data_IF_312656671234
#
_entry.id   IF_312656671234
#
_cell.length_a   1.000
_cell.length_b   1.000
_cell.length_c   1.000
_cell.angle_alpha   90.00
_cell.angle_beta   90.00
_cell.angle_gamma   90.00
#
_symmetry.space_group_name_H-M   'P 1'
#
loop_
_entity.id
_entity.type
_entity.pdbx_description
1 polymer ?
#
# COMPACT_ATOMS: atom_id res chain seq x y z
N UNK A 1 -0.73 66.58 -5.27
CA UNK A 1 0.48 65.40 -6.33
C UNK A 1 1.19 64.60 -4.96
N UNK A 2 1.02 63.25 -5.02
CA UNK A 2 2.05 62.98 -3.76
C UNK A 2 2.07 61.67 -4.57
N UNK A 3 3.29 61.30 -5.12
CA UNK A 3 3.32 59.68 -5.42
C UNK A 3 4.31 59.13 -4.27
N UNK A 4 3.12 57.86 -4.13
CA UNK A 4 3.55 57.03 -3.22
C UNK A 4 4.09 55.87 -3.95
N UNK A 5 5.35 55.77 -4.04
CA UNK A 5 6.22 54.32 -4.73
C UNK A 5 5.49 53.22 -3.72
N UNK A 6 5.28 52.03 -4.60
CA UNK A 6 5.00 50.64 -4.59
C UNK A 6 6.09 49.95 -4.43
N UNK A 7 7.18 49.73 -3.65
CA UNK A 7 8.19 48.39 -3.70
C UNK A 7 7.27 47.14 -4.09
N UNK A 8 7.93 46.83 -5.32
CA UNK A 8 7.20 44.92 -5.83
C UNK A 8 8.55 44.30 -4.87
N UNK A 9 8.78 43.67 -3.89
CA UNK A 9 8.72 42.23 -3.22
C UNK A 9 7.43 41.36 -3.08
N UNK A 10 6.89 41.13 -3.81
CA UNK A 10 6.72 39.50 -4.26
C UNK A 10 7.36 38.56 -3.76
N UNK A 11 7.41 38.04 -2.22
CA UNK A 11 8.23 37.46 -1.94
C UNK A 11 8.06 36.17 -2.52
N UNK A 12 8.69 35.24 -4.02
CA UNK A 12 8.50 34.05 -4.32
C UNK A 12 8.14 33.19 -3.55
N UNK A 13 6.64 32.41 -3.40
CA UNK A 13 6.66 30.91 -2.42
C UNK A 13 8.12 30.20 -2.45
N UNK A 14 8.77 29.90 -1.58
CA UNK A 14 9.96 29.03 -1.70
C UNK A 14 9.24 27.43 -2.14
N UNK A 15 10.07 26.73 -3.12
CA UNK A 15 9.38 25.63 -3.82
C UNK A 15 9.56 24.26 -2.76
N UNK A 16 10.12 24.49 -1.60
CA UNK A 16 10.69 23.20 -0.93
C UNK A 16 9.50 23.05 0.52
N UNK A 17 8.45 23.79 0.51
CA UNK A 17 7.53 23.17 1.71
C UNK A 17 6.60 22.21 0.97
N UNK A 18 6.67 20.74 2.24
CA UNK A 18 6.17 19.62 1.47
C UNK A 18 4.71 20.10 1.50
N UNK A 19 3.97 19.87 0.90
CA UNK A 19 2.48 19.97 1.45
C UNK A 19 1.79 19.49 1.98
N UNK A 20 1.99 18.26 2.53
CA UNK A 20 1.59 17.35 3.60
C UNK A 20 2.31 17.86 5.20
N UNK A 21 1.51 18.50 5.69
CA UNK A 21 1.89 18.77 6.78
C UNK A 21 1.08 17.84 8.97
N UNK A 22 0.82 17.22 8.19
CA UNK A 22 0.08 16.70 9.49
C UNK A 22 0.84 15.31 9.59
N UNK A 23 0.95 15.42 11.38
CA UNK A 23 1.92 14.55 11.89
C UNK A 23 1.21 12.89 11.34
N UNK A 24 2.11 12.48 11.37
CA UNK A 24 2.10 10.85 11.58
C UNK A 24 0.97 10.25 12.48
N UNK A 25 -0.01 9.46 12.24
CA UNK A 25 -0.86 9.08 13.24
C UNK A 25 -0.96 7.45 12.87
N UNK A 26 -0.91 6.46 14.06
CA UNK A 26 -0.84 5.01 13.91
C UNK A 26 -2.16 4.48 14.55
N UNK A 27 -3.19 4.00 13.58
CA UNK A 27 -4.58 3.65 13.87
C UNK A 27 -4.13 2.25 14.44
N UNK A 28 -5.00 1.50 15.22
CA UNK A 28 -4.58 -0.23 15.94
C UNK A 28 -6.21 -0.15 16.59
N UNK A 29 -6.22 -1.34 14.99
CA UNK A 29 -7.62 -1.77 15.28
C UNK A 29 -7.57 -3.50 15.22
N UNK A 30 -8.50 -3.92 16.28
CA UNK A 30 -8.73 -5.45 16.63
C UNK A 30 -9.91 -5.69 15.59
N UNK A 31 -9.79 -6.62 14.52
CA UNK A 31 -10.56 -6.87 13.75
C UNK A 31 -11.04 -8.59 14.08
N UNK A 32 -12.24 -8.76 14.32
CA UNK A 32 -12.92 -10.27 14.56
C UNK A 32 -12.60 -10.97 13.30
N UNK A 33 -12.35 -12.01 13.23
CA UNK A 33 -12.87 -12.79 11.62
C UNK A 33 -13.04 -14.43 12.13
N UNK A 34 -14.52 -14.40 11.57
CA UNK A 34 -15.22 -15.83 12.19
C UNK A 34 -14.52 -16.78 11.70
N UNK A 35 -14.70 -18.28 12.63
CA UNK A 35 -13.57 -19.26 12.38
C UNK A 35 -11.95 -19.46 12.11
N UNK A 36 -11.47 -18.46 13.07
CA UNK A 36 -10.24 -17.78 12.78
C UNK A 36 -9.52 -19.04 13.59
N UNK A 37 -8.21 -19.79 13.11
CA UNK A 37 -8.02 -20.51 13.84
C UNK A 37 -6.70 -20.47 15.39
N UNK A 38 -7.08 -20.84 16.46
CA UNK A 38 -6.64 -20.15 17.99
C UNK A 38 -5.09 -19.91 17.56
N UNK A 39 -3.98 -20.68 16.49
CA UNK A 39 -2.79 -20.11 16.18
C UNK A 39 -2.37 -19.46 15.45
N UNK A 40 -3.46 -18.30 14.97
CA UNK A 40 -3.31 -17.02 14.41
C UNK A 40 -4.19 -15.96 15.18
N UNK A 41 -4.79 -16.49 16.57
CA UNK A 41 -4.90 -15.11 16.91
C UNK A 41 -3.90 -14.60 17.98
N UNK A 42 -4.21 -12.97 17.79
CA UNK A 42 -3.09 -12.32 18.19
C UNK A 42 -1.96 -11.88 16.98
N UNK A 43 -2.50 -12.36 15.81
CA UNK A 43 -1.57 -12.02 14.50
C UNK A 43 -1.44 -10.72 14.47
N UNK A 44 -0.32 -9.43 13.96
CA UNK A 44 -0.40 -7.96 13.98
C UNK A 44 -0.14 -8.00 12.18
N UNK A 45 -0.71 -7.29 11.62
CA UNK A 45 -0.47 -6.55 10.02
C UNK A 45 -0.71 -5.14 10.51
N UNK A 46 0.48 -4.68 9.34
CA UNK A 46 0.28 -3.31 9.49
C UNK A 46 0.22 -3.00 7.81
N UNK A 47 -0.65 -1.95 7.50
CA UNK A 47 -0.98 -1.66 6.62
C UNK A 47 -0.15 -0.36 5.86
N UNK A 48 0.74 -0.42 4.80
CA UNK A 48 1.12 1.46 4.31
C UNK A 48 0.19 1.18 3.05
N UNK A 49 0.17 2.43 2.39
CA UNK A 49 -1.02 2.56 1.55
C UNK A 49 -0.34 4.64 1.05
N UNK A 50 -0.44 4.46 -0.57
CA UNK A 50 -1.16 5.56 -1.24
C UNK A 50 0.52 7.17 -0.74
N UNK A 51 1.56 6.03 -0.70
CA UNK A 51 2.90 6.89 -0.58
C UNK A 51 3.19 7.27 -1.25
N UNK A 52 2.52 7.56 -2.44
CA UNK A 52 2.95 9.14 -3.70
C UNK A 52 3.93 9.43 -3.84
N UNK A 53 5.10 8.92 -4.02
CA UNK A 53 6.23 9.17 -3.63
C UNK A 53 6.96 9.77 -4.90
N UNK A 54 6.84 11.07 -4.93
CA UNK A 54 7.65 12.21 -6.15
C UNK A 54 8.65 12.68 -5.60
N UNK A 55 9.12 12.48 -4.73
CA UNK A 55 10.45 13.18 -4.29
C UNK A 55 10.32 14.89 -3.66
N UNK A 56 8.69 15.33 -3.32
CA UNK A 56 8.73 16.36 -3.46
C UNK A 56 7.51 16.16 -2.41
N UNK A 57 6.31 15.98 -2.24
CA UNK A 57 5.30 15.79 -1.56
C UNK A 57 5.17 15.11 -0.19
N UNK A 58 5.54 13.80 -0.52
CA UNK A 58 6.23 12.98 1.14
C UNK A 58 7.39 13.28 0.91
N UNK A 59 8.11 13.89 2.54
CA UNK A 59 9.43 13.97 2.69
C UNK A 59 10.05 12.90 2.82
N UNK A 60 11.10 12.83 3.16
CA UNK A 60 11.89 11.38 3.44
C UNK A 60 11.80 11.35 4.72
N UNK A 61 11.40 12.53 6.01
CA UNK A 61 11.35 12.18 6.86
C UNK A 61 10.53 11.68 7.36
N UNK A 62 9.00 11.69 6.80
CA UNK A 62 7.64 11.45 7.13
C UNK A 62 7.68 9.69 6.73
N UNK A 63 8.67 9.59 5.75
CA UNK A 63 8.27 8.28 5.30
C UNK A 63 9.43 7.33 6.37
N UNK A 64 10.92 7.70 6.82
CA UNK A 64 11.34 7.30 7.56
C UNK A 64 10.81 7.04 8.84
N UNK A 65 10.08 8.39 9.36
CA UNK A 65 9.02 8.18 10.63
C UNK A 65 7.75 6.53 10.53
N UNK A 66 7.44 6.84 9.23
CA UNK A 66 6.56 6.35 9.21
C UNK A 66 7.14 4.42 9.26
N UNK A 67 8.14 4.49 8.81
CA UNK A 67 8.84 2.64 8.50
C UNK A 67 9.10 2.09 10.17
N UNK A 68 9.92 3.70 10.73
CA UNK A 68 9.88 3.47 12.30
C UNK A 68 9.11 2.91 13.00
N UNK A 69 7.86 3.70 13.30
CA UNK A 69 6.82 3.28 13.43
C UNK A 69 6.14 1.73 12.81
N UNK A 70 6.20 1.75 11.72
CA UNK A 70 5.44 0.07 11.16
C UNK A 70 6.62 -0.78 12.08
N UNK A 71 7.82 -0.49 12.07
CA UNK A 71 8.57 -1.54 12.63
C UNK A 71 8.71 -1.48 14.14
N UNK A 72 8.14 -1.16 15.10
CA UNK A 72 7.90 -0.45 16.08
C UNK A 72 6.65 -1.46 16.92
N UNK A 73 5.97 -1.38 15.62
CA UNK A 73 4.54 -2.52 15.64
C UNK A 73 4.78 -4.00 16.38
N UNK A 74 6.13 -4.20 15.64
CA UNK A 74 6.86 -5.76 15.56
C UNK A 74 5.54 -6.43 14.64
N UNK A 75 5.56 -6.32 13.57
CA UNK A 75 3.81 -6.97 12.56
C UNK A 75 4.99 -8.10 12.27
N UNK A 76 3.62 -9.29 12.09
CA UNK A 76 3.42 -10.41 11.96
C UNK A 76 4.18 -10.41 9.99
N UNK A 77 3.29 -9.53 9.71
CA UNK A 77 2.69 -9.19 7.70
C UNK A 77 3.27 -7.94 7.79
N UNK A 78 3.57 -7.11 6.73
CA UNK A 78 3.57 -5.69 6.53
C UNK A 78 2.63 -6.35 4.79
N UNK A 79 1.45 -5.36 4.43
CA UNK A 79 0.85 -5.38 3.42
C UNK A 79 0.59 -3.69 3.49
N UNK A 80 1.35 -3.57 1.45
CA UNK A 80 1.11 -2.46 0.83
C UNK A 80 0.35 -2.41 -0.16
N UNK A 81 -0.87 -1.23 0.01
CA UNK A 81 -2.01 -1.55 -1.37
C UNK A 81 -1.76 -0.70 -2.21
N UNK A 82 -0.95 -0.39 -2.89
CA UNK A 82 -0.79 0.41 -4.03
C UNK A 82 -0.53 1.93 -3.64
N UNK A 83 -0.42 2.59 -4.86
CA UNK A 83 0.23 4.33 -4.97
C UNK A 83 1.49 4.70 -4.80
N UNK A 84 2.48 3.44 -5.09
CA UNK A 84 3.78 4.02 -4.59
C UNK A 84 4.46 5.33 -5.24
N UNK A 85 3.90 5.34 -6.48
CA UNK A 85 4.39 6.55 -7.35
C UNK A 85 2.94 7.78 -7.55
N UNK A 86 3.21 8.75 -7.67
CA UNK A 86 2.09 9.48 -8.77
C UNK A 86 1.57 9.32 -10.00
N UNK A 87 3.24 10.01 -10.85
CA UNK A 87 2.91 9.93 -12.13
C UNK A 87 3.89 9.56 -12.85
N UNK A 88 5.25 9.74 -12.18
CA UNK A 88 6.46 9.67 -13.21
C UNK A 88 6.79 8.15 -12.23
N UNK A 89 7.21 6.87 -12.91
CA UNK A 89 7.27 5.70 -12.02
C UNK A 89 8.88 5.59 -11.52
N UNK A 90 9.48 6.61 -12.05
CA UNK A 90 11.09 6.79 -11.98
C UNK A 90 11.80 6.84 -10.45
N UNK A 91 10.79 7.42 -9.21
CA UNK A 91 11.04 7.71 -8.11
C UNK A 91 10.74 6.45 -7.16
N UNK A 92 10.63 5.42 -7.92
CA UNK A 92 10.08 4.22 -7.39
C UNK A 92 11.64 3.34 -6.68
N UNK A 93 12.54 4.14 -7.35
CA UNK A 93 13.94 3.55 -7.11
C UNK A 93 14.27 4.29 -5.86
N UNK A 94 14.31 5.29 -5.45
CA UNK A 94 14.31 6.16 -4.61
C UNK A 94 13.24 5.75 -3.38
N UNK A 95 12.58 5.67 -3.55
CA UNK A 95 10.95 5.04 -2.41
C UNK A 95 11.69 3.32 -1.99
N UNK A 96 12.28 2.36 -2.88
CA UNK A 96 12.88 0.90 -2.40
C UNK A 96 14.07 1.61 -1.49
N UNK A 97 14.86 2.56 -1.47
CA UNK A 97 15.73 2.85 -0.53
C UNK A 97 15.34 2.84 0.79
N UNK A 98 14.41 3.77 0.68
CA UNK A 98 13.29 3.33 1.75
C UNK A 98 12.74 1.85 2.43
N UNK A 99 11.92 1.70 1.66
CA UNK A 99 11.20 0.66 1.76
C UNK A 99 11.54 -1.09 1.84
N UNK A 100 12.90 -0.86 1.79
CA UNK A 100 13.95 -1.87 1.71
C UNK A 100 13.95 -1.93 3.39
N UNK A 101 14.07 -1.11 4.34
CA UNK A 101 14.19 -1.47 6.11
C UNK A 101 13.07 -1.53 6.52
N UNK A 102 11.98 -1.42 5.66
CA UNK A 102 10.39 -2.18 6.59
C UNK A 102 11.06 -3.76 7.21
N UNK A 103 9.86 -3.86 8.00
CA UNK A 103 10.56 -5.64 8.73
C UNK A 103 9.48 -6.28 9.12
N UNK A 104 9.20 -7.28 8.95
CA UNK A 104 7.88 -8.03 9.65
C UNK A 104 8.36 -9.98 9.64
N UNK A 105 8.05 -10.82 10.26
CA UNK A 105 8.20 -11.95 10.92
C UNK A 105 8.04 -13.02 9.68
N UNK A 106 6.91 -12.82 8.56
CA UNK A 106 6.40 -13.69 7.57
C UNK A 106 6.41 -12.48 6.32
N UNK A 107 7.20 -11.58 5.87
CA UNK A 107 7.13 -10.69 4.77
C UNK A 107 6.47 -9.94 4.21
N UNK A 108 7.13 -9.80 3.37
CA UNK A 108 5.83 -7.89 2.81
C UNK A 108 5.28 -8.69 1.63
N UNK A 109 4.40 -8.06 1.32
CA UNK A 109 3.08 -8.56 0.45
C UNK A 109 2.61 -6.93 0.02
N UNK A 110 2.43 -6.92 -1.15
CA UNK A 110 2.24 -5.67 -2.12
C UNK A 110 1.01 -5.92 -2.76
N UNK A 111 -0.23 -5.08 -3.13
CA UNK A 111 -0.67 -5.30 -4.86
C UNK A 111 -0.63 -3.71 -5.20
N UNK A 112 -0.50 -3.71 -7.03
CA UNK A 112 -0.39 -1.98 -7.61
C UNK A 112 -2.13 -1.27 -7.20
N UNK A 113 -1.46 -0.43 -7.03
CA UNK A 113 -2.91 0.74 -7.12
C UNK A 113 -2.78 1.32 -9.33
N UNK A 114 -3.82 2.39 -8.88
CA UNK A 114 -3.71 2.61 -10.37
C UNK A 114 -2.92 3.57 -10.60
N UNK A 115 -1.98 4.59 -9.89
CA UNK A 115 -0.66 5.52 -10.50
C UNK A 115 0.38 4.84 -10.81
N UNK A 116 0.44 3.14 -10.28
CA UNK A 116 1.87 2.32 -10.55
C UNK A 116 1.56 1.71 -11.59
N UNK A 117 0.32 2.11 -12.41
CA UNK A 117 0.09 1.18 -13.46
C UNK A 117 -0.66 2.05 -14.90
N UNK A 118 -0.08 3.56 -14.46
CA UNK A 118 -1.00 4.52 -15.35
C UNK A 118 -0.15 4.63 -16.56
N UNK A 119 1.05 4.74 -16.14
CA UNK A 119 1.94 5.22 -17.72
C UNK A 119 2.23 3.74 -18.48
N UNK A 120 2.93 4.05 -19.63
CA UNK A 120 3.41 2.64 -20.27
C UNK A 120 4.74 2.08 -19.38
N UNK A 121 5.30 0.86 -19.32
CA UNK A 121 5.79 0.58 -18.32
C UNK A 121 6.30 1.00 -16.72
N UNK A 122 5.18 1.57 -16.38
CA UNK A 122 5.32 1.86 -14.67
C UNK A 122 5.18 0.65 -14.06
N UNK A 123 3.91 -0.48 -14.71
CA UNK A 123 3.92 -1.66 -13.79
C UNK A 123 5.13 -2.13 -13.83
N UNK A 124 5.67 -2.19 -14.55
CA UNK A 124 7.01 -3.62 -14.72
C UNK A 124 7.88 -2.96 -13.87
N UNK A 125 8.02 -1.65 -14.21
CA UNK A 125 9.26 -0.67 -13.38
C UNK A 125 9.23 -0.47 -12.03
N UNK A 126 8.09 -0.67 -11.53
CA UNK A 126 7.13 -0.81 -9.52
C UNK A 126 7.23 -2.04 -9.36
N UNK A 127 6.53 -2.83 -9.88
CA UNK A 127 6.87 -4.27 -9.75
C UNK A 127 8.47 -5.03 -9.91
N UNK A 128 9.42 -4.39 -10.42
CA UNK A 128 10.73 -5.24 -10.67
C UNK A 128 11.54 -3.99 -9.50
N UNK A 129 11.39 -2.99 -9.16
CA UNK A 129 12.11 -1.99 -8.11
C UNK A 129 11.79 -2.98 -6.81
N UNK A 130 10.37 -3.21 -6.04
CA UNK A 130 9.30 -3.76 -5.15
C UNK A 130 10.02 -5.10 -4.82
N UNK A 131 10.11 -5.47 -5.82
CA UNK A 131 10.68 -7.28 -5.93
C UNK A 131 12.21 -7.26 -5.33
N UNK A 132 12.89 -5.94 -6.06
CA UNK A 132 14.92 -6.30 -5.52
C UNK A 132 14.74 -5.97 -4.18
N UNK A 133 13.89 -5.71 -3.23
CA UNK A 133 13.60 -5.20 -1.85
C UNK A 133 12.96 -6.61 -1.02
N UNK A 134 12.97 -7.19 -1.30
CA UNK A 134 12.10 -8.70 -1.24
C UNK A 134 10.48 -8.48 -0.51
N UNK A 135 9.77 -7.46 -1.70
CA UNK A 135 8.41 -6.99 -1.80
C UNK A 135 8.01 -7.77 -2.99
N UNK A 136 6.99 -8.82 -2.25
CA UNK A 136 6.47 -9.91 -3.16
C UNK A 136 5.15 -8.86 -3.48
N UNK A 137 4.95 -9.01 -5.15
CA UNK A 137 4.06 -8.65 -5.20
C UNK A 137 2.63 -9.38 -5.61
N UNK A 138 1.38 -9.11 -5.45
CA UNK A 138 0.61 -10.30 -5.69
C UNK A 138 -0.66 -9.39 -6.65
N UNK A 139 -0.54 -10.06 -7.72
CA UNK A 139 -1.32 -9.40 -9.16
C UNK A 139 -2.31 -10.79 -9.73
N UNK A 140 -3.71 -10.46 -9.00
CA UNK A 140 -4.42 -12.10 -9.02
C UNK A 140 -3.76 -13.27 -8.62
N UNK A 141 -3.27 -13.18 -7.08
CA UNK A 141 -2.83 -14.50 -6.61
C UNK A 141 -2.89 -14.14 -5.92
N UNK A 142 -2.44 -15.51 -4.74
CA UNK A 142 -2.81 -16.10 -3.40
C UNK A 142 -1.65 -16.56 -2.74
N UNK A 143 -1.12 -15.75 -1.84
CA UNK A 143 -0.02 -16.17 -0.61
C UNK A 143 -0.06 -16.29 0.31
N UNK A 144 0.04 -17.49 1.10
CA UNK A 144 -0.08 -18.31 2.42
C UNK A 144 1.55 -17.84 3.52
N UNK A 145 1.25 -16.81 3.90
CA UNK A 145 2.61 -15.96 4.87
C UNK A 145 2.36 -17.03 6.65
N UNK A 146 0.59 -17.06 6.33
CA UNK A 146 0.33 -17.59 8.00
C UNK A 146 0.04 -19.19 7.81
N UNK A 147 0.59 -19.79 6.77
CA UNK A 147 0.20 -21.32 6.37
C UNK A 147 -1.23 -20.72 5.31
N UNK A 148 -2.04 -22.08 4.91
CA UNK A 148 -3.46 -22.43 4.57
C UNK A 148 -4.97 -22.27 4.89
N UNK A 149 -4.53 -21.90 5.85
CA UNK A 149 -5.37 -21.40 6.81
C UNK A 149 -6.11 -20.04 6.82
N UNK A 150 -5.48 -19.08 6.20
CA UNK A 150 -5.72 -17.74 6.09
C UNK A 150 -5.00 -17.00 5.02
N UNK A 151 -5.49 -17.51 3.72
CA UNK A 151 -4.92 -17.02 2.70
C UNK A 151 -4.97 -15.61 2.41
N UNK A 152 -4.08 -14.59 2.16
CA UNK A 152 -3.95 -13.13 1.81
C UNK A 152 -3.79 -13.30 -0.24
N UNK A 153 -5.11 -13.09 -0.35
CA UNK A 153 -5.33 -12.76 -1.80
C UNK A 153 -4.80 -11.16 -2.52
N UNK A 154 -4.08 -10.95 -3.40
CA UNK A 154 -3.91 -9.60 -4.07
C UNK A 154 -4.37 -9.60 -5.14
N UNK A 155 -5.89 -8.43 -4.82
CA UNK A 155 -6.16 -8.05 -6.66
C UNK A 155 -5.17 -7.36 -7.77
N UNK A 156 -5.36 -7.44 -8.90
CA UNK A 156 -5.03 -6.01 -9.57
C UNK A 156 -5.80 -5.25 -9.32
N UNK A 157 -5.56 -4.18 -9.55
CA UNK A 157 -6.11 -2.53 -9.57
C UNK A 157 -7.26 -2.83 -10.93
N UNK A 158 -8.60 -2.30 -9.77
CA UNK A 158 -9.92 -2.55 -10.98
C UNK A 158 -10.18 -1.90 -11.77
N UNK A 159 -9.08 -0.61 -12.41
CA UNK A 159 -9.53 0.38 -13.44
C UNK A 159 -8.07 -0.46 -14.28
N UNK A 160 -7.15 -1.01 -14.36
CA UNK A 160 -6.55 -2.12 -15.14
C UNK A 160 -6.78 -2.91 -15.84
N UNK A 161 -7.80 -3.11 -16.01
CA UNK A 161 -8.83 -4.48 -17.28
C UNK A 161 -8.68 -5.75 -16.75
N UNK A 162 -7.13 -5.49 -15.92
CA UNK A 162 -6.92 -7.04 -15.30
C UNK A 162 -7.73 -7.72 -14.28
N UNK A 163 -8.36 -6.77 -13.53
CA UNK A 163 -9.25 -7.20 -12.26
C UNK A 163 -10.22 -8.57 -12.45
N UNK A 164 -9.51 -9.68 -11.76
CA UNK A 164 -10.02 -10.94 -12.23
C UNK A 164 -10.37 -11.84 -10.72
N UNK A 165 -10.77 -11.37 -9.73
CA UNK A 165 -10.77 -12.07 -8.12
C UNK A 165 -11.55 -13.50 -8.70
N UNK A 166 -12.71 -13.49 -9.72
CA UNK A 166 -13.26 -15.22 -9.99
C UNK A 166 -12.52 -16.55 -10.13
N UNK A 167 -11.48 -16.74 -10.58
CA UNK A 167 -10.43 -17.36 -11.15
C UNK A 167 -9.23 -18.04 -9.78
N UNK A 168 -9.33 -16.64 -9.20
CA UNK A 168 -8.47 -16.68 -8.12
C UNK A 168 -9.19 -17.19 -6.53
N UNK A 169 -10.21 -16.90 -6.59
CA UNK A 169 -11.31 -16.87 -5.08
C UNK A 169 -12.31 -18.16 -5.22
N UNK A 170 -12.41 -19.14 -6.60
CA UNK A 170 -13.04 -19.95 -6.59
C UNK A 170 -11.85 -21.26 -6.01
N UNK A 171 -10.85 -21.19 -6.35
CA UNK A 171 -9.84 -22.00 -5.35
C UNK A 171 -9.89 -22.43 -4.41
N UNK A 172 -10.28 -21.35 -3.43
CA UNK A 172 -10.90 -21.36 -1.98
C UNK A 172 -11.91 -21.77 -1.43
N UNK A 173 -11.25 -22.55 -0.21
CA UNK A 173 -12.19 -23.10 0.18
C UNK A 173 -13.51 -22.66 1.09
N UNK A 174 -14.66 -22.08 0.82
CA UNK A 174 -15.50 -21.44 1.13
C UNK A 174 -15.39 -21.20 2.51
N UNK A 175 -15.32 -22.00 3.51
CA UNK A 175 -15.11 -22.30 4.95
C UNK A 175 -13.69 -21.73 5.81
N UNK A 176 -12.47 -21.36 4.87
CA UNK A 176 -11.52 -20.68 5.56
C UNK A 176 -11.41 -19.15 5.28
N UNK A 177 -11.20 -18.59 6.98
CA UNK A 177 -10.72 -17.31 6.64
C UNK A 177 -9.77 -16.48 5.66
N UNK A 178 -10.10 -15.58 4.94
CA UNK A 178 -8.89 -14.83 4.30
C UNK A 178 -9.66 -13.05 4.19
N UNK A 179 -8.18 -12.78 3.73
CA UNK A 179 -8.01 -11.34 3.79
C UNK A 179 -7.89 -10.98 2.32
N UNK A 180 -8.46 -9.95 1.70
CA UNK A 180 -8.06 -9.69 0.58
C UNK A 180 -7.45 -8.08 0.84
N UNK A 181 -6.34 -8.46 -0.19
CA UNK A 181 -5.36 -7.06 -0.59
C UNK A 181 -6.00 -6.20 -2.00
N UNK A 182 -7.03 -5.03 -1.81
CA UNK A 182 -7.25 -4.27 -3.16
C UNK A 182 -7.45 -3.08 -3.43
N UNK A 183 -5.85 -2.33 -3.84
CA UNK A 183 -6.32 -1.00 -3.82
C UNK A 183 -7.88 -0.28 -3.97
N UNK A 184 -8.45 -0.63 -4.92
CA UNK A 184 -9.72 0.00 -5.07
C UNK A 184 -11.07 -0.30 -3.93
N UNK A 185 -11.41 0.64 -2.98
CA UNK A 185 -12.35 0.03 -1.80
C UNK A 185 -13.39 -0.13 -2.54
N UNK A 186 -14.35 0.20 -3.93
CA UNK A 186 -15.25 -0.62 -4.51
C UNK A 186 -14.90 -1.80 -4.70
N UNK A 187 -14.24 -2.59 -5.02
CA UNK A 187 -14.19 -3.79 -4.99
C UNK A 187 -14.89 -4.76 -4.16
N UNK A 188 -15.26 -4.43 -2.75
CA UNK A 188 -15.66 -5.26 -1.67
C UNK A 188 -17.12 -5.29 -1.95
N UNK A 189 -17.53 -4.08 -3.18
CA UNK A 189 -19.53 -4.58 -3.76
C UNK A 189 -19.42 -5.68 -4.26
N UNK A 190 -17.85 -6.06 -5.17
CA UNK A 190 -17.94 -7.17 -6.49
C UNK A 190 -17.36 -8.20 -5.76
N UNK A 191 -16.86 -8.19 -4.82
CA UNK A 191 -16.61 -9.90 -3.88
C UNK A 191 -17.34 -10.23 -3.07
N UNK A 192 -18.64 -9.97 -2.79
CA UNK A 192 -19.87 -9.82 -2.16
C UNK A 192 -20.41 -11.92 -2.46
N UNK A 193 -19.97 -12.26 -3.95
CA UNK A 193 -20.14 -13.64 -3.96
C UNK A 193 -19.15 -14.63 -3.34
N UNK A 194 -17.73 -14.17 -2.62
CA UNK A 194 -17.15 -15.07 -2.09
C UNK A 194 -17.21 -14.90 -0.42
N UNK A 195 -16.92 -15.40 0.37
CA UNK A 195 -15.97 -14.91 1.47
C UNK A 195 -15.14 -14.19 1.45
N UNK A 196 -15.11 -13.13 1.98
CA UNK A 196 -13.80 -11.79 2.56
C UNK A 196 -14.17 -11.52 4.16
N UNK A 197 -13.21 -12.25 4.74
CA UNK A 197 -13.28 -11.68 6.29
C UNK A 197 -12.99 -10.20 6.35
N UNK A 198 -11.91 -9.49 5.82
CA UNK A 198 -11.27 -8.39 5.70
C UNK A 198 -10.83 -8.06 4.27
N UNK A 199 -10.75 -6.77 4.19
CA UNK A 199 -10.48 -6.11 2.48
C UNK A 199 -9.29 -5.12 3.39
N UNK A 200 -8.28 -4.73 2.79
CA UNK A 200 -7.57 -3.87 2.99
C UNK A 200 -7.27 -3.18 1.69
N UNK A 201 -7.71 -2.02 1.88
CA UNK A 201 -7.79 -0.92 0.36
C UNK A 201 -6.82 -0.06 0.84
N UNK A 202 -6.33 0.82 -0.36
CA UNK A 202 -5.84 2.27 -0.49
C UNK A 202 -7.27 3.62 -0.45
#
# INVERSE_FOLDING_TARGET
MTRGKLSPHATRPNPLTPIWLEPLTIERLTIEIPNLPPSLEGKKIVQLTDLHYDGKRLSNELLEETITASNLENPDLVVLTGDYVTDDPTPVHQLTLHLKHLKSHYGILAVLGNHDNYFLDSREMVTKALQRVDIEILWNAIAYPFGDKLPIIGLADLWSGEFAPRPIMEQLDPDIPRIVLSHNPDTAALLQPWRVDLQLSG
#
